data_IF_928298697651
#
_entry.id   IF_928298697651
#
_cell.length_a   1.000
_cell.length_b   1.000
_cell.length_c   1.000
_cell.angle_alpha   90.00
_cell.angle_beta   90.00
_cell.angle_gamma   90.00
#
_symmetry.space_group_name_H-M   'P 1'
#
loop_
_entity.id
_entity.type
_entity.pdbx_description
1 polymer ?
#
# COMPACT_ATOMS: atom_id res chain seq x y z
N UNK A 1 -29.19 -22.61 25.96
CA UNK A 1 -28.42 -23.03 24.74
C UNK A 1 -26.76 -22.34 24.08
N UNK A 2 -25.95 -23.01 24.68
CA UNK A 2 -24.88 -21.95 24.47
C UNK A 2 -24.65 -21.82 22.95
N UNK A 3 -24.15 -20.67 22.46
CA UNK A 3 -24.06 -20.27 20.95
C UNK A 3 -22.70 -20.91 20.71
N UNK A 4 -22.77 -21.50 19.38
CA UNK A 4 -21.89 -22.33 18.78
C UNK A 4 -20.67 -21.05 18.39
N UNK A 5 -19.30 -21.29 18.47
CA UNK A 5 -18.67 -19.72 17.93
C UNK A 5 -18.10 -20.11 16.49
N UNK A 6 -18.22 -18.96 16.25
CA UNK A 6 -18.21 -18.71 14.69
C UNK A 6 -16.58 -19.64 14.54
N UNK A 7 -16.57 -20.29 13.65
CA UNK A 7 -15.43 -20.90 13.00
C UNK A 7 -13.97 -19.86 12.81
N UNK A 8 -13.07 -20.03 13.48
CA UNK A 8 -11.59 -19.17 12.96
C UNK A 8 -11.08 -18.64 12.33
N UNK A 9 -11.74 -19.19 10.67
CA UNK A 9 -11.54 -19.04 9.31
C UNK A 9 -11.95 -18.22 8.68
N UNK A 10 -12.98 -16.79 9.44
CA UNK A 10 -13.54 -15.63 8.49
C UNK A 10 -12.07 -14.82 7.49
N UNK A 11 -10.80 -15.16 7.50
CA UNK A 11 -9.66 -14.97 6.51
C UNK A 11 -10.09 -15.44 5.30
N UNK A 12 -10.64 -16.88 5.32
CA UNK A 12 -10.90 -17.51 4.56
C UNK A 12 -11.93 -16.71 3.17
N UNK A 13 -12.50 -15.94 3.47
CA UNK A 13 -14.00 -15.56 2.74
C UNK A 13 -13.33 -14.19 1.74
N UNK A 14 -12.03 -13.67 2.32
CA UNK A 14 -11.40 -12.30 2.21
C UNK A 14 -10.92 -12.20 0.72
N UNK A 15 -11.18 -11.50 -0.39
CA UNK A 15 -10.84 -11.67 -1.54
C UNK A 15 -10.49 -10.34 -1.93
N UNK A 16 -10.45 -9.47 -0.86
CA UNK A 16 -10.33 -8.72 -1.09
C UNK A 16 -8.76 -8.52 -2.21
N UNK A 17 -9.17 -7.82 -3.19
CA UNK A 17 -7.82 -7.49 -3.84
C UNK A 17 -7.41 -5.61 -3.53
N UNK A 18 -6.13 -5.47 -3.43
CA UNK A 18 -5.74 -4.35 -2.54
C UNK A 18 -4.48 -3.63 -3.97
N UNK A 19 -3.79 -3.87 -3.97
CA UNK A 19 -2.42 -3.71 -4.94
C UNK A 19 -1.92 -4.62 -5.43
N UNK A 20 -1.49 -4.39 -6.66
CA UNK A 20 -0.36 -5.53 -7.33
C UNK A 20 0.67 -4.59 -7.71
N UNK A 21 1.85 -3.87 -7.20
CA UNK A 21 2.97 -3.23 -7.29
C UNK A 21 4.31 -3.68 -8.53
N UNK A 22 3.96 -3.84 -9.49
CA UNK A 22 5.22 -4.08 -10.58
C UNK A 22 6.74 -4.84 -9.60
N UNK A 23 7.68 -5.43 -9.89
CA UNK A 23 8.79 -5.95 -9.13
C UNK A 23 9.47 -4.24 -9.32
N UNK A 24 10.46 -4.32 -8.20
CA UNK A 24 11.16 -3.39 -8.13
C UNK A 24 10.24 -2.06 -8.24
N UNK A 25 9.05 -1.99 -8.01
CA UNK A 25 8.65 -0.75 -8.04
C UNK A 25 8.93 0.36 -6.89
N UNK A 26 9.37 -0.17 -5.43
CA UNK A 26 10.11 0.40 -4.47
C UNK A 26 11.32 0.81 -4.29
N UNK A 27 12.01 0.32 -5.49
CA UNK A 27 13.38 0.58 -5.81
C UNK A 27 14.02 2.19 -6.43
N UNK A 28 12.81 2.54 -7.18
CA UNK A 28 12.54 4.15 -7.81
C UNK A 28 12.72 5.11 -7.03
N UNK A 29 12.43 5.99 -7.66
CA UNK A 29 12.49 7.65 -6.73
C UNK A 29 11.15 7.85 -6.50
N UNK A 30 10.60 8.74 -5.73
CA UNK A 30 9.56 9.12 -5.15
C UNK A 30 8.66 9.12 -5.48
N UNK A 31 8.59 10.11 -7.20
CA UNK A 31 7.88 10.68 -7.90
C UNK A 31 7.36 9.06 -9.11
N UNK A 32 8.05 8.59 -9.36
CA UNK A 32 8.22 7.34 -10.41
C UNK A 32 7.23 6.12 -9.31
N UNK A 33 7.45 6.03 -7.90
CA UNK A 33 6.96 5.81 -6.98
C UNK A 33 5.26 5.76 -6.96
N UNK A 34 5.06 6.82 -6.30
CA UNK A 34 3.57 7.88 -6.34
C UNK A 34 3.07 7.66 -8.04
N UNK A 35 3.51 7.73 -8.80
CA UNK A 35 3.11 7.52 -10.38
C UNK A 35 2.34 5.94 -10.48
N UNK A 36 3.43 5.52 -10.33
CA UNK A 36 3.04 3.43 -10.27
C UNK A 36 1.28 3.66 -9.39
N UNK A 37 2.02 3.70 -7.90
CA UNK A 37 0.86 2.84 -7.27
C UNK A 37 -0.35 3.92 -7.44
N UNK A 38 -0.79 5.31 -8.08
CA UNK A 38 -1.99 5.87 -8.35
C UNK A 38 -2.60 5.06 -9.99
N UNK A 39 -1.67 4.12 -10.30
CA UNK A 39 -2.57 3.72 -11.57
C UNK A 39 -3.95 2.53 -10.76
N UNK A 40 -4.44 2.50 -11.46
CA UNK A 40 -6.48 1.75 -11.07
C UNK A 40 -5.86 0.13 -11.41
N UNK A 41 -5.02 -0.48 -11.94
CA UNK A 41 -4.37 -1.67 -12.46
C UNK A 41 -3.27 -2.04 -11.31
N UNK A 42 -2.88 -1.22 -10.88
CA UNK A 42 -1.36 -0.88 -9.63
C UNK A 42 -2.52 -1.04 -8.32
N UNK A 43 -3.65 -0.31 -8.21
CA UNK A 43 -4.24 -0.43 -6.95
C UNK A 43 -5.67 0.27 -7.05
N UNK A 44 -6.52 -0.88 -7.03
CA UNK A 44 -7.76 -1.18 -7.27
C UNK A 44 -8.81 -0.20 -6.80
N UNK A 45 -8.30 -0.15 -5.52
CA UNK A 45 -9.50 0.09 -4.41
C UNK A 45 -8.92 2.31 -4.55
N UNK A 46 -7.88 2.46 -5.52
CA UNK A 46 -7.43 3.69 -5.77
C UNK A 46 -6.90 4.30 -4.91
N UNK A 47 -6.39 5.63 -4.12
CA UNK A 47 -4.90 5.89 -3.80
C UNK A 47 -4.80 5.89 -2.67
N UNK A 48 -5.68 5.64 -1.55
CA UNK A 48 -5.52 5.13 -0.47
C UNK A 48 -4.81 3.37 0.10
N UNK A 49 -5.29 2.58 -1.16
CA UNK A 49 -4.56 1.73 -1.27
C UNK A 49 -3.08 1.34 -1.18
N UNK A 50 -2.95 2.45 -2.31
CA UNK A 50 -1.60 2.63 -2.46
C UNK A 50 -0.82 3.47 -1.52
N UNK A 51 -1.17 3.95 -0.24
CA UNK A 51 -0.74 5.10 0.75
C UNK A 51 -0.49 3.65 1.68
N UNK A 52 -1.50 2.67 1.91
CA UNK A 52 -1.47 1.95 2.91
C UNK A 52 -0.10 1.14 2.76
N UNK A 53 0.03 0.32 0.94
CA UNK A 53 0.52 -0.61 0.72
C UNK A 53 2.16 0.42 1.06
N UNK A 54 2.58 1.47 0.53
CA UNK A 54 4.20 2.56 0.92
C UNK A 54 4.09 2.25 2.55
N UNK A 55 3.53 2.04 3.23
CA UNK A 55 3.53 2.25 4.40
C UNK A 55 4.06 0.78 5.24
N UNK A 56 3.13 -0.23 4.85
CA UNK A 56 3.04 -1.52 4.76
C UNK A 56 4.47 -1.95 4.48
N UNK A 57 5.01 -1.44 3.00
CA UNK A 57 6.74 -1.75 2.72
C UNK A 57 7.56 -1.34 3.75
N UNK A 58 7.62 0.47 4.14
CA UNK A 58 8.23 1.34 4.96
C UNK A 58 8.08 -0.08 6.74
N UNK A 59 7.17 -0.31 6.91
CA UNK A 59 6.77 -0.42 8.26
C UNK A 59 7.53 -2.38 8.24
N UNK A 60 7.03 -2.92 7.09
CA UNK A 60 7.08 -4.42 7.89
C UNK A 60 7.96 -4.95 6.35
N UNK A 61 7.25 -4.79 5.13
CA UNK A 61 8.47 -5.62 4.06
C UNK A 61 9.36 -5.03 3.57
N UNK A 62 10.01 -3.99 3.76
CA UNK A 62 11.32 -3.46 3.44
C UNK A 62 12.22 -3.86 4.59
N UNK A 63 12.57 -4.74 4.82
CA UNK A 63 13.51 -4.88 6.04
C UNK A 63 15.16 -4.27 5.95
N UNK A 64 15.92 -3.35 6.88
CA UNK A 64 17.41 -3.23 6.11
C UNK A 64 17.26 -1.67 5.58
N UNK A 65 16.15 -1.11 5.49
CA UNK A 65 15.83 0.47 4.48
C UNK A 65 17.03 1.65 4.81
N UNK A 66 17.57 1.85 4.14
CA UNK A 66 18.67 2.74 4.46
C UNK A 66 17.93 4.27 4.78
N UNK A 67 18.53 5.19 5.63
CA UNK A 67 17.77 6.32 6.07
C UNK A 67 17.01 7.48 4.98
N UNK A 68 18.16 6.92 4.11
CA UNK A 68 17.66 7.40 2.75
C UNK A 68 16.59 7.13 1.66
N UNK A 69 16.61 5.32 1.63
CA UNK A 69 15.96 4.78 0.92
C UNK A 69 14.29 4.62 1.88
N UNK A 70 14.23 5.18 3.30
CA UNK A 70 12.94 5.60 3.82
C UNK A 70 12.73 6.91 3.95
N UNK A 71 13.25 7.45 3.92
CA UNK A 71 12.69 9.16 3.72
C UNK A 71 12.24 9.31 1.92
N UNK A 72 12.94 8.25 0.58
CA UNK A 72 12.57 8.51 -0.58
C UNK A 72 10.69 7.60 -0.56
N UNK A 73 10.65 6.60 0.21
CA UNK A 73 9.12 5.90 0.18
C UNK A 73 8.31 7.14 1.32
N UNK A 74 8.53 7.71 1.71
CA UNK A 74 7.69 8.51 2.67
C UNK A 74 7.66 9.69 1.90
N UNK A 75 7.96 10.15 0.93
CA UNK A 75 8.39 10.98 0.11
C UNK A 75 6.97 10.48 -1.00
N UNK A 76 6.84 9.61 -1.44
CA UNK A 76 6.23 8.65 -2.36
C UNK A 76 4.85 8.62 -1.83
N UNK A 77 4.68 8.23 -0.05
CA UNK A 77 3.64 8.09 0.88
C UNK A 77 2.78 9.81 0.21
N UNK A 78 3.66 11.01 0.93
CA UNK A 78 3.30 12.25 0.14
C UNK A 78 2.31 12.54 -0.54
N UNK A 79 3.34 12.52 -1.82
CA UNK A 79 2.59 12.84 -3.14
C UNK A 79 1.51 11.74 -3.48
N UNK A 80 1.04 11.00 -2.88
CA UNK A 80 0.00 10.10 -2.80
C UNK A 80 -1.45 10.57 -2.20
N UNK A 81 -0.70 11.19 -0.85
CA UNK A 81 -2.09 12.00 0.13
C UNK A 81 -2.29 13.03 -0.44
N UNK A 82 -1.26 14.18 -0.74
CA UNK A 82 -1.70 15.40 -1.45
C UNK A 82 -2.61 14.93 -2.83
N UNK A 83 -2.21 13.87 -3.27
CA UNK A 83 -3.60 13.43 -4.50
C UNK A 83 -4.90 13.22 -4.06
N UNK A 84 -4.61 12.06 -3.22
CA UNK A 84 -5.91 12.35 -2.46
C UNK A 84 -6.89 13.19 -1.50
N UNK A 85 -5.95 14.56 -1.29
CA UNK A 85 -6.62 15.51 -0.68
C UNK A 85 -7.19 16.24 -1.25
N UNK A 86 -6.68 16.18 -3.08
CA UNK A 86 -6.94 17.14 -3.97
C UNK A 86 -8.30 16.78 -4.85
N UNK A 87 -8.40 15.40 -4.37
CA UNK A 87 -9.53 14.83 -4.95
C UNK A 87 -10.76 14.93 -4.23
N UNK A 88 -10.89 15.12 -3.07
CA UNK A 88 -11.86 15.41 -2.19
C UNK A 88 -12.47 16.85 -2.13
#
# INVERSE_FOLDING_TARGET
MAKKRSPRRWVRQVTTDSTHPPPRTFKGSAAQIARTMARKDVSPKGLGSGIRMIQYFINRAGKGLSATRRRELERAKRILQRRAAARR
#
